data_IF_900215172807
#
_entry.id   IF_900215172807
#
_cell.length_a   1.000
_cell.length_b   1.000
_cell.length_c   1.000
_cell.angle_alpha   90.00
_cell.angle_beta   90.00
_cell.angle_gamma   90.00
#
_symmetry.space_group_name_H-M   'P 1'
#
loop_
_entity.id
_entity.type
_entity.pdbx_description
1 polymer ?
#
# COMPACT_ATOMS: atom_id res chain seq x y z
N UNK A 1 -8.91 -10.06 -19.94
CA UNK A 1 -7.83 -9.21 -19.55
C UNK A 1 -6.71 -10.41 -18.83
N UNK A 2 -5.92 -9.90 -20.10
CA UNK A 2 -4.21 -10.70 -20.25
C UNK A 2 -3.10 -10.12 -19.24
N UNK A 3 -3.41 -11.56 -17.99
CA UNK A 3 -2.45 -11.02 -17.24
C UNK A 3 -0.85 -11.55 -17.71
N UNK A 4 0.08 -10.83 -18.02
CA UNK A 4 1.09 -11.12 -17.59
C UNK A 4 2.08 -11.51 -16.85
N UNK A 5 2.47 -12.76 -16.59
CA UNK A 5 3.71 -13.11 -15.46
C UNK A 5 4.53 -14.07 -15.93
N UNK A 6 5.55 -13.00 -15.99
CA UNK A 6 7.38 -14.04 -16.25
C UNK A 6 7.91 -13.33 -14.77
N UNK A 7 8.54 -14.37 -14.08
CA UNK A 7 9.33 -14.72 -12.69
C UNK A 7 10.11 -15.29 -13.32
N UNK A 8 11.70 -14.38 -12.92
CA UNK A 8 12.83 -14.54 -13.25
C UNK A 8 13.39 -14.51 -12.05
N UNK A 9 13.81 -15.01 -11.16
CA UNK A 9 13.83 -14.96 -9.14
C UNK A 9 15.63 -14.95 -9.79
N UNK A 10 16.20 -14.31 -10.32
CA UNK A 10 17.62 -14.35 -10.56
C UNK A 10 18.81 -13.02 -10.53
N UNK A 11 17.77 -12.38 -9.79
CA UNK A 11 18.80 -10.67 -9.09
C UNK A 11 18.68 -10.35 -7.69
N UNK A 12 19.81 -10.39 -7.03
CA UNK A 12 19.46 -9.50 -5.46
C UNK A 12 19.14 -8.28 -5.27
N UNK A 13 18.40 -7.61 -6.11
CA UNK A 13 17.80 -6.37 -6.48
C UNK A 13 16.27 -6.19 -5.52
N UNK A 14 15.70 -6.87 -6.28
CA UNK A 14 14.34 -7.21 -5.94
C UNK A 14 13.75 -8.64 -5.63
N UNK A 15 13.14 -8.64 -4.29
CA UNK A 15 12.30 -9.81 -4.10
C UNK A 15 10.99 -9.46 -3.50
N UNK A 16 9.71 -10.06 -4.33
CA UNK A 16 8.59 -10.05 -3.63
C UNK A 16 8.09 -10.91 -2.19
N UNK A 17 7.94 -9.99 -1.28
CA UNK A 17 7.78 -10.23 0.09
C UNK A 17 6.25 -10.76 0.35
N UNK A 18 5.36 -10.80 -0.14
CA UNK A 18 3.89 -10.88 0.12
C UNK A 18 3.13 -9.96 -1.41
N UNK A 19 2.11 -10.67 -1.29
CA UNK A 19 0.94 -9.37 -2.46
C UNK A 19 -0.50 -10.35 -1.36
N UNK A 20 -1.23 -9.69 -1.62
CA UNK A 20 -2.89 -9.44 -0.99
C UNK A 20 -4.35 -8.69 -1.37
N UNK A 21 -4.93 -8.92 -1.17
CA UNK A 21 -6.42 -7.87 -1.55
C UNK A 21 -7.14 -7.81 -0.12
N UNK A 22 -7.58 -6.80 0.13
CA UNK A 22 -8.63 -6.76 1.36
C UNK A 22 -9.76 -5.74 1.30
N UNK A 23 -10.79 -5.81 1.78
CA UNK A 23 -11.75 -4.96 1.88
C UNK A 23 -12.59 -4.56 3.01
N UNK A 24 -11.69 -2.98 3.32
CA UNK A 24 -11.87 -2.46 4.43
C UNK A 24 -13.32 -2.64 4.80
N UNK A 25 -13.44 -2.92 6.25
CA UNK A 25 -14.83 -2.18 6.78
C UNK A 25 -15.10 -0.42 7.14
N UNK A 26 -15.58 0.36 6.90
CA UNK A 26 -15.45 1.87 7.29
C UNK A 26 -14.89 2.07 8.43
N UNK A 27 -14.30 3.13 8.27
CA UNK A 27 -13.09 3.31 9.07
C UNK A 27 -12.07 2.78 9.27
N UNK A 28 -11.93 1.70 8.82
CA UNK A 28 -10.64 0.54 9.06
C UNK A 28 -9.49 1.29 9.00
N UNK A 29 -8.55 1.46 10.19
CA UNK A 29 -7.48 2.03 10.16
C UNK A 29 -6.32 0.98 10.47
N UNK A 30 -5.06 1.30 9.82
CA UNK A 30 -3.74 0.73 10.27
C UNK A 30 -2.77 1.80 10.64
N UNK A 31 -1.59 1.71 11.44
CA UNK A 31 -0.88 2.27 11.99
C UNK A 31 -1.64 3.20 13.28
N UNK A 32 -0.04 4.48 13.66
CA UNK A 32 0.66 4.50 13.47
C UNK A 32 1.74 3.04 12.78
N UNK A 33 2.41 2.87 12.48
CA UNK A 33 3.45 2.14 12.10
C UNK A 33 4.40 2.08 11.35
N UNK A 34 5.76 1.69 11.71
CA UNK A 34 7.09 1.45 10.52
C UNK A 34 7.12 -0.06 10.52
N UNK A 35 7.48 -0.26 9.36
CA UNK A 35 7.78 -1.25 8.49
C UNK A 35 9.14 -1.28 8.22
N UNK A 36 9.79 -2.39 7.74
CA UNK A 36 11.26 -2.54 7.11
C UNK A 36 11.08 -3.07 5.86
N UNK A 37 10.14 -3.35 4.82
CA UNK A 37 9.68 -3.27 3.26
C UNK A 37 8.74 -2.61 3.12
N UNK A 38 9.21 -2.01 1.85
CA UNK A 38 8.42 -1.25 0.73
C UNK A 38 6.93 -2.26 0.46
N UNK A 39 5.33 -1.81 1.04
CA UNK A 39 4.24 -2.08 0.37
C UNK A 39 3.27 -0.92 -0.12
N UNK A 40 3.56 -1.40 -2.06
CA UNK A 40 2.42 -0.69 -2.64
C UNK A 40 1.02 -1.53 -2.35
N UNK A 41 0.13 0.28 -1.76
CA UNK A 41 -1.10 -0.59 -2.34
C UNK A 41 -1.67 -0.03 -3.67
N UNK A 42 -2.76 0.02 -4.08
CA UNK A 42 -3.73 0.23 -4.55
C UNK A 42 -5.38 0.29 -4.61
N UNK A 43 -6.07 1.25 -4.57
CA UNK A 43 -7.40 1.43 -4.25
C UNK A 43 -8.04 0.54 -5.22
N UNK A 44 -8.82 -0.25 -5.65
CA UNK A 44 -10.04 -0.16 -6.28
C UNK A 44 -11.07 0.21 -6.67
N UNK A 45 -11.66 0.51 -5.37
CA UNK A 45 -12.63 1.21 -4.94
C UNK A 45 -12.70 1.94 -3.59
N UNK A 46 -13.60 2.75 -3.63
CA UNK A 46 -13.76 3.87 -2.44
C UNK A 46 -13.33 4.81 -2.31
N UNK A 47 -12.86 5.55 -1.09
CA UNK A 47 -11.58 6.55 -0.71
C UNK A 47 -11.13 6.53 0.71
N UNK A 48 -10.28 7.51 0.96
CA UNK A 48 -9.62 7.18 2.26
C UNK A 48 -8.98 8.19 2.50
N UNK A 49 -7.69 8.16 3.67
CA UNK A 49 -6.78 9.21 4.21
C UNK A 49 -5.46 8.32 3.80
N UNK A 50 -4.65 9.15 3.43
CA UNK A 50 -2.79 8.09 3.78
C UNK A 50 -2.43 9.51 4.69
N UNK A 51 -1.79 8.99 5.68
CA UNK A 51 -0.92 10.58 6.59
C UNK A 51 0.62 9.85 6.80
N UNK A 52 1.49 10.92 6.76
CA UNK A 52 2.53 10.69 5.89
C UNK A 52 3.15 11.90 6.48
N UNK A 53 4.46 12.17 7.10
CA UNK A 53 5.19 13.36 7.17
C UNK A 53 4.37 14.12 7.61
N UNK A 54 3.81 14.54 8.61
CA UNK A 54 2.41 15.59 9.24
C UNK A 54 1.45 15.83 7.58
N UNK A 55 1.47 15.32 6.55
CA UNK A 55 0.75 15.74 5.28
C UNK A 55 -0.53 14.53 5.90
N UNK A 56 -2.29 15.01 5.47
CA UNK A 56 -2.92 14.14 5.15
C UNK A 56 -3.00 13.91 3.43
N UNK A 57 -3.13 13.17 3.11
CA UNK A 57 -3.67 12.83 1.46
C UNK A 57 -4.75 12.24 0.98
N UNK A 58 -5.33 12.59 0.62
CA UNK A 58 -6.98 12.35 0.66
C UNK A 58 -6.74 11.73 -0.64
N UNK A 59 -7.30 10.06 -0.59
CA UNK A 59 -6.85 8.81 -1.67
C UNK A 59 -8.30 8.67 -2.25
N UNK A 60 -8.28 8.15 -3.50
CA UNK A 60 -9.83 7.40 -4.29
C UNK A 60 -9.66 6.51 -5.16
N UNK A 61 -10.52 5.74 -5.27
CA UNK A 61 -10.10 4.39 -6.19
C UNK A 61 -9.76 5.09 -7.41
N UNK A 62 -8.26 4.34 -8.47
CA UNK A 62 -7.02 4.51 -9.06
C UNK A 62 -6.02 5.42 -8.76
N UNK A 63 -5.78 5.18 -7.46
CA UNK A 63 -4.80 6.14 -6.85
C UNK A 63 -3.63 4.67 -5.75
N UNK A 64 -2.76 5.57 -6.19
CA UNK A 64 -1.65 4.32 -5.24
C UNK A 64 -0.64 5.23 -4.03
N UNK A 65 -0.38 4.48 -2.81
CA UNK A 65 0.30 5.04 -1.92
C UNK A 65 1.25 3.91 -1.66
N UNK A 66 2.49 4.41 -1.38
CA UNK A 66 3.37 3.57 -0.42
C UNK A 66 3.98 3.80 0.45
N UNK A 67 3.99 2.30 1.23
CA UNK A 67 5.02 2.72 2.36
C UNK A 67 6.22 2.20 2.72
N UNK A 68 7.15 3.17 3.14
CA UNK A 68 8.69 3.21 2.57
C UNK A 68 8.83 2.46 4.10
N UNK A 69 10.23 1.66 4.05
CA UNK A 69 11.25 1.11 5.13
C UNK A 69 11.30 2.38 5.84
N UNK A 70 11.25 1.87 6.81
CA UNK A 70 11.53 3.11 8.15
C UNK A 70 11.13 4.47 8.16
N UNK A 71 9.59 4.30 8.04
CA UNK A 71 8.96 6.10 7.77
C UNK A 71 7.67 5.45 8.44
N UNK A 72 7.51 6.22 9.76
CA UNK A 72 6.30 6.39 9.93
C UNK A 72 4.51 6.76 9.27
N UNK A 73 4.06 5.59 8.46
CA UNK A 73 2.95 5.70 8.22
C UNK A 73 1.72 5.55 8.92
N UNK A 74 0.26 5.94 8.63
CA UNK A 74 -0.75 5.81 8.90
C UNK A 74 -1.97 5.72 7.67
N UNK A 75 -3.03 4.90 7.50
CA UNK A 75 -4.25 5.07 6.72
C UNK A 75 -5.18 4.45 7.09
N UNK A 76 -6.32 5.22 6.75
CA UNK A 76 -7.42 5.16 7.22
C UNK A 76 -8.55 4.89 6.00
N UNK A 77 -9.52 3.92 5.86
CA UNK A 77 -10.76 3.62 4.98
C UNK A 77 -11.82 4.90 5.04
N UNK A 78 -12.38 5.48 4.32
CA UNK A 78 -13.68 6.06 5.00
C UNK A 78 -14.70 5.20 5.74
#
# INVERSE_FOLDING_TARGET
MLVFSEYQTGTIDLSLSFYGYEECTPNYSFGPAIRDTYVLHYITKGKGQFHYKGKIVDLKAGDFFLLKPDELTFYQAD
#
